data_IF_782083347803
#
_entry.id   IF_782083347803
#
_cell.length_a   1.000
_cell.length_b   1.000
_cell.length_c   1.000
_cell.angle_alpha   90.00
_cell.angle_beta   90.00
_cell.angle_gamma   90.00
#
_symmetry.space_group_name_H-M   'P 1'
#
loop_
_entity.id
_entity.type
_entity.pdbx_description
1 polymer ?
#
# COMPACT_ATOMS: atom_id res chain seq x y z
N UNK A 1 -18.17 11.37 4.81
CA UNK A 1 -17.51 9.82 4.08
C UNK A 1 -16.72 9.15 4.90
N UNK A 2 -17.32 7.93 4.42
CA UNK A 2 -16.39 6.59 5.15
C UNK A 2 -15.43 6.91 4.46
N UNK A 3 -13.95 7.38 4.81
CA UNK A 3 -12.61 7.35 4.13
C UNK A 3 -11.20 7.00 4.60
N UNK A 4 -11.75 6.11 5.92
CA UNK A 4 -10.65 5.24 6.63
C UNK A 4 -9.59 6.12 7.16
N UNK A 5 -8.08 5.43 6.95
CA UNK A 5 -7.32 6.27 7.37
C UNK A 5 -6.47 7.08 6.29
N UNK A 6 -7.30 6.74 4.65
CA UNK A 6 -6.73 7.31 3.54
C UNK A 6 -6.70 9.37 3.55
N UNK A 7 -7.84 9.80 4.33
CA UNK A 7 -7.45 11.07 5.16
C UNK A 7 -6.44 10.92 6.50
N UNK A 8 -5.79 10.45 7.13
CA UNK A 8 -4.80 10.79 7.56
C UNK A 8 -3.39 10.61 7.00
N UNK A 9 -3.65 9.82 6.04
CA UNK A 9 -2.64 9.58 4.91
C UNK A 9 -2.29 10.50 3.82
N UNK A 10 -3.02 10.97 3.45
CA UNK A 10 -2.97 12.00 2.49
C UNK A 10 -2.29 13.65 3.43
N UNK A 11 -2.81 13.73 4.69
CA UNK A 11 -2.63 14.93 5.90
C UNK A 11 -1.50 14.58 5.99
N UNK A 12 -0.51 13.57 6.26
CA UNK A 12 0.56 13.27 6.63
C UNK A 12 1.57 13.46 5.45
N UNK A 13 1.14 13.01 3.98
CA UNK A 13 1.98 13.11 3.12
C UNK A 13 2.17 14.20 2.54
N UNK A 14 0.74 15.45 2.66
CA UNK A 14 0.91 16.46 2.76
C UNK A 14 1.92 17.94 3.23
N UNK A 15 2.23 17.35 4.39
CA UNK A 15 2.96 17.89 5.76
C UNK A 15 4.34 17.28 5.78
N UNK A 16 4.96 16.16 5.07
CA UNK A 16 5.80 15.80 4.35
C UNK A 16 6.52 16.62 3.39
N UNK A 17 5.32 16.95 2.21
CA UNK A 17 5.25 17.10 1.45
C UNK A 17 6.05 18.75 1.60
N UNK A 18 5.49 19.54 2.13
CA UNK A 18 5.59 20.58 2.52
C UNK A 18 7.17 20.63 3.33
N UNK A 19 7.89 20.55 3.67
CA UNK A 19 8.99 20.36 4.26
C UNK A 19 10.16 20.02 3.47
N UNK A 20 11.30 20.96 3.29
CA UNK A 20 12.25 20.78 2.41
C UNK A 20 13.27 19.42 2.32
N UNK A 21 13.51 19.21 1.51
CA UNK A 21 14.83 18.03 1.91
C UNK A 21 15.67 17.90 0.71
N UNK A 22 17.08 17.35 1.54
CA UNK A 22 18.18 17.46 0.79
C UNK A 22 18.70 16.26 0.02
N UNK A 23 19.31 16.01 -0.89
CA UNK A 23 19.30 15.12 -1.55
C UNK A 23 20.73 13.78 -0.99
N UNK A 24 21.09 14.09 0.11
CA UNK A 24 21.23 12.84 1.06
C UNK A 24 20.37 13.10 2.04
N UNK A 25 19.32 13.21 2.31
CA UNK A 25 18.53 12.75 3.34
C UNK A 25 17.70 11.39 2.61
N UNK A 26 17.35 10.69 4.08
CA UNK A 26 16.10 9.49 4.15
C UNK A 26 15.08 10.06 3.24
N UNK A 27 14.39 9.55 2.23
CA UNK A 27 13.41 9.82 1.19
C UNK A 27 12.34 9.53 2.13
N UNK A 28 12.33 8.15 2.66
CA UNK A 28 11.36 7.20 3.30
C UNK A 28 10.34 8.69 3.94
N UNK A 29 10.75 8.97 4.89
CA UNK A 29 9.62 9.74 5.82
C UNK A 29 8.75 11.06 4.58
N UNK A 30 9.19 11.17 3.65
CA UNK A 30 8.71 12.06 3.12
C UNK A 30 7.99 11.95 1.80
N UNK A 31 8.30 10.11 1.48
CA UNK A 31 7.53 9.63 -0.03
C UNK A 31 6.27 8.47 0.96
N UNK A 32 6.52 7.71 2.37
CA UNK A 32 5.48 7.00 2.72
C UNK A 32 5.38 7.26 3.88
N UNK A 33 5.44 8.45 5.10
CA UNK A 33 5.61 8.64 6.40
C UNK A 33 3.72 8.30 6.65
N UNK A 34 3.08 7.58 6.85
CA UNK A 34 1.54 7.35 7.35
C UNK A 34 2.59 5.71 7.61
N UNK A 35 2.61 4.67 6.60
CA UNK A 35 3.76 3.97 6.49
C UNK A 35 4.15 3.25 7.39
N UNK A 36 5.40 4.13 7.58
CA UNK A 36 6.54 4.56 8.95
C UNK A 36 5.86 4.62 9.95
N UNK A 37 4.99 5.73 10.33
CA UNK A 37 4.51 6.07 11.67
C UNK A 37 3.51 4.32 12.07
N UNK A 38 3.00 4.11 11.10
CA UNK A 38 2.01 2.61 11.78
C UNK A 38 3.40 1.42 11.70
N UNK A 39 3.98 1.44 11.01
CA UNK A 39 5.26 0.08 11.34
C UNK A 39 5.45 0.42 12.84
N UNK A 40 6.49 1.84 13.01
CA UNK A 40 6.83 2.15 13.98
C UNK A 40 5.64 2.27 15.09
N UNK A 41 4.57 2.70 15.13
CA UNK A 41 3.33 2.24 16.28
C UNK A 41 2.51 0.60 16.60
N UNK A 42 2.71 -0.05 15.11
CA UNK A 42 2.15 -1.23 15.26
C UNK A 42 2.98 -2.40 15.24
N UNK A 43 4.11 -2.12 14.68
CA UNK A 43 4.95 -3.36 14.36
C UNK A 43 4.74 -3.73 13.20
N UNK A 44 5.74 -4.59 12.29
CA UNK A 44 5.67 -5.11 11.22
C UNK A 44 4.94 -6.28 10.42
N UNK A 45 3.35 -5.93 11.23
CA UNK A 45 2.27 -6.40 10.33
C UNK A 45 1.35 -5.74 11.15
N UNK A 46 0.46 -4.96 10.56
CA UNK A 46 -0.48 -3.61 11.19
C UNK A 46 -1.70 -3.41 9.65
N UNK A 47 -2.67 -3.46 10.60
CA UNK A 47 -4.05 -3.03 9.66
C UNK A 47 -4.12 -1.48 9.68
N UNK A 48 -4.93 -1.33 8.52
CA UNK A 48 -5.09 -0.13 7.72
C UNK A 48 -6.63 -0.08 7.39
N UNK A 49 -7.23 0.93 7.04
CA UNK A 49 -8.15 1.32 6.28
C UNK A 49 -8.16 1.71 4.93
N UNK A 50 -8.23 1.15 3.85
CA UNK A 50 -8.23 1.67 2.64
C UNK A 50 -9.72 2.17 2.07
N UNK A 51 -9.98 3.42 2.56
CA UNK A 51 -11.28 4.10 2.21
C UNK A 51 -12.37 3.44 3.18
N UNK A 52 -13.40 2.11 2.92
CA UNK A 52 -13.95 1.60 2.99
C UNK A 52 -13.39 -0.04 3.23
N UNK A 53 -12.47 -0.50 2.27
CA UNK A 53 -11.73 -1.65 2.65
C UNK A 53 -10.52 -2.00 3.54
N UNK A 54 -10.68 -2.74 4.24
CA UNK A 54 -9.66 -3.32 5.83
C UNK A 54 -8.54 -3.79 4.65
N UNK A 55 -7.29 -3.77 5.07
CA UNK A 55 -5.79 -3.69 4.63
C UNK A 55 -4.87 -4.15 5.66
N UNK A 56 -4.78 -5.55 5.77
CA UNK A 56 -3.15 -6.05 6.58
C UNK A 56 -2.00 -5.85 5.75
N UNK A 57 -1.22 -5.25 6.15
CA UNK A 57 0.21 -4.52 5.56
C UNK A 57 1.11 -6.07 6.13
N UNK A 58 1.63 -6.51 6.02
CA UNK A 58 2.35 -7.43 6.21
C UNK A 58 4.04 -7.13 5.22
N UNK A 59 5.35 -7.62 6.46
CA UNK A 59 6.60 -7.17 6.37
C UNK A 59 7.55 -8.06 6.70
N UNK A 60 6.82 -9.65 7.02
CA UNK A 60 7.29 -10.88 7.53
C UNK A 60 7.89 -11.34 5.75
N UNK A 61 8.59 -11.63 5.25
CA UNK A 61 9.43 -12.44 3.87
C UNK A 61 8.94 -13.71 3.72
N UNK A 62 9.06 -14.50 4.96
CA UNK A 62 7.95 -15.87 4.19
C UNK A 62 6.80 -16.00 4.44
N UNK A 63 6.33 -14.99 5.49
CA UNK A 63 4.65 -14.58 4.91
C UNK A 63 3.95 -14.09 3.56
N UNK A 64 5.33 -13.16 2.90
CA UNK A 64 5.30 -12.36 1.64
C UNK A 64 5.69 -13.65 0.73
N UNK A 65 6.36 -14.56 0.84
CA UNK A 65 6.47 -15.48 -0.47
C UNK A 65 5.41 -16.62 -0.06
N UNK A 66 5.25 -16.61 0.81
CA UNK A 66 3.56 -17.84 0.96
C UNK A 66 2.44 -17.07 0.56
N UNK A 67 1.93 -15.79 0.54
CA UNK A 67 1.24 -15.23 -0.39
C UNK A 67 1.09 -14.61 -1.87
N UNK A 68 2.48 -14.56 -2.58
CA UNK A 68 3.09 -14.70 -3.67
C UNK A 68 2.62 -16.10 -4.50
N UNK A 69 3.10 -16.77 -3.72
CA UNK A 69 3.04 -18.40 -3.74
C UNK A 69 1.56 -18.94 -4.11
N UNK A 70 0.80 -18.05 -3.70
CA UNK A 70 -0.80 -18.70 -3.21
C UNK A 70 -1.87 -17.66 -4.18
N UNK A 71 -1.16 -17.58 -5.50
CA UNK A 71 -1.60 -16.56 -6.02
C UNK A 71 -3.36 -16.51 -6.47
N UNK A 72 -3.73 -17.97 -6.22
CA UNK A 72 -5.17 -18.12 -6.52
C UNK A 72 -5.96 -17.88 -5.30
N UNK A 73 -5.53 -17.73 -4.23
CA UNK A 73 -5.99 -17.67 -2.65
C UNK A 73 -6.09 -15.70 -2.58
N UNK A 74 -4.57 -15.51 -2.99
CA UNK A 74 -4.61 -13.86 -2.47
C UNK A 74 -4.52 -13.45 -4.17
N UNK A 75 -5.64 -13.55 -4.71
CA UNK A 75 -5.60 -12.35 -6.02
C UNK A 75 -5.49 -10.73 -5.57
N UNK A 76 -4.79 -10.26 -7.00
CA UNK A 76 -4.45 -8.75 -6.99
C UNK A 76 -5.47 -7.95 -6.50
N UNK A 77 -5.19 -7.03 -5.00
CA UNK A 77 -5.94 -6.37 -5.28
C UNK A 77 -6.48 -5.16 -5.96
N UNK A 78 -8.22 -5.77 -6.75
CA UNK A 78 -8.56 -4.56 -7.53
C UNK A 78 -9.28 -3.14 -6.91
N UNK A 79 -8.11 -2.66 -6.28
CA UNK A 79 -8.53 -1.57 -5.19
C UNK A 79 -8.75 -0.43 -6.35
N UNK A 80 -8.81 -0.06 -7.37
CA UNK A 80 -8.92 0.90 -8.67
C UNK A 80 -9.91 0.53 -9.22
N UNK A 81 -11.50 0.30 -9.15
CA UNK A 81 -11.98 -0.40 -10.07
C UNK A 81 -11.83 0.23 -11.38
N UNK A 82 -11.72 1.57 -11.57
CA UNK A 82 -11.36 2.42 -12.88
C UNK A 82 -9.70 2.01 -13.47
N UNK A 83 -8.85 1.97 -12.67
CA UNK A 83 -7.84 1.69 -12.66
C UNK A 83 -7.25 0.47 -13.97
N UNK A 84 -8.60 -0.39 -14.36
CA UNK A 84 -8.28 -1.41 -14.76
C UNK A 84 -8.80 -0.79 -16.17
N UNK A 85 -9.18 0.52 -16.96
CA UNK A 85 -9.80 0.87 -17.95
C UNK A 85 -8.37 2.15 -18.49
N UNK A 86 -8.24 2.35 -17.26
CA UNK A 86 -6.64 3.32 -17.49
C UNK A 86 -5.83 3.04 -17.74
N UNK A 87 -4.75 1.55 -17.14
CA UNK A 87 -3.89 1.01 -17.29
C UNK A 87 -3.96 -0.42 -17.88
N UNK A 88 -4.70 -0.46 -18.62
CA UNK A 88 -4.44 -2.52 -19.13
C UNK A 88 -3.11 -2.74 -19.75
N UNK A 89 -2.60 -4.43 -19.16
CA UNK A 89 -1.62 -4.72 -19.42
C UNK A 89 -1.36 -5.93 -18.67
N UNK A 90 0.01 -6.23 -18.89
CA UNK A 90 0.42 -7.90 -17.66
C UNK A 90 0.22 -7.69 -16.33
N UNK A 91 0.24 -6.36 -15.74
CA UNK A 91 -0.13 -5.98 -14.82
C UNK A 91 -1.47 -6.36 -13.94
N UNK A 92 -2.35 -6.19 -15.16
CA UNK A 92 -3.82 -5.81 -14.92
C UNK A 92 -4.08 -7.84 -14.80
N UNK A 93 -3.56 -8.65 -15.10
CA UNK A 93 -3.87 -9.95 -15.10
C UNK A 93 -3.61 -10.98 -13.95
N UNK A 94 -4.42 -11.67 -13.88
CA UNK A 94 -5.09 -12.66 -12.87
C UNK A 94 -5.23 -14.10 -12.90
N UNK A 95 -4.78 -14.78 -12.71
CA UNK A 95 -4.82 -16.07 -12.63
C UNK A 95 -4.01 -16.70 -13.87
N UNK A 96 -4.80 -17.49 -14.97
CA UNK A 96 -4.44 -17.98 -16.17
C UNK A 96 -3.93 -17.04 -17.20
N UNK A 97 -4.21 -15.67 -17.26
CA UNK A 97 -3.84 -15.13 -17.58
C UNK A 97 -2.24 -13.84 -17.32
N UNK A 98 -2.01 -14.57 -16.09
CA UNK A 98 -0.55 -14.29 -16.16
C UNK A 98 0.30 -15.46 -15.87
N UNK A 99 -0.34 -16.50 -16.29
CA UNK A 99 0.64 -17.74 -16.16
C UNK A 99 1.51 -18.05 -17.36
#
# INVERSE_FOLDING_TARGET
>A
PLVGDLKRGFSMLTEARSKPIKLTDDIQPRVVPFLLAMLKTHGRTFFTWLGTTPAVTIMDPEQIKEVFNKNYDFQRPHTLPLARLIATGIFSYDGDKWA
#
